data_IF_492904855232
#
_entry.id   IF_492904855232
#
_cell.length_a   1.000
_cell.length_b   1.000
_cell.length_c   1.000
_cell.angle_alpha   90.00
_cell.angle_beta   90.00
_cell.angle_gamma   90.00
#
_symmetry.space_group_name_H-M   'P 1'
#
loop_
_entity.id
_entity.type
_entity.pdbx_description
1 polymer ?
#
# COMPACT_ATOMS: atom_id res chain seq x y z
N UNK A 1 18.04 -30.23 9.77
CA UNK A 1 18.01 -28.54 9.69
C UNK A 1 16.79 -27.56 9.51
N UNK A 2 16.01 -27.50 10.36
CA UNK A 2 15.16 -26.35 10.01
C UNK A 2 15.89 -24.87 10.34
N UNK A 3 16.50 -24.00 9.41
CA UNK A 3 16.89 -22.95 9.87
C UNK A 3 15.32 -22.05 10.06
N UNK A 4 14.89 -21.78 10.75
CA UNK A 4 13.46 -20.46 10.60
C UNK A 4 14.00 -19.60 11.60
N UNK A 5 14.66 -18.45 10.85
CA UNK A 5 14.82 -17.46 11.40
C UNK A 5 12.98 -16.86 11.68
N UNK A 6 12.82 -16.43 12.31
CA UNK A 6 11.75 -15.46 13.17
C UNK A 6 12.26 -14.23 12.92
N UNK A 7 12.14 -13.39 12.31
CA UNK A 7 13.06 -12.10 12.23
C UNK A 7 11.49 -11.49 12.83
N UNK A 8 12.35 -10.42 14.02
CA UNK A 8 11.61 -9.35 14.70
C UNK A 8 11.82 -8.13 14.27
N UNK A 9 10.51 -8.44 13.57
CA UNK A 9 10.34 -6.67 13.14
C UNK A 9 10.26 -6.06 14.43
N UNK A 10 10.50 -4.41 14.32
CA UNK A 10 10.17 -3.15 15.06
C UNK A 10 9.63 -2.37 14.18
N UNK A 11 8.47 -2.23 14.28
CA UNK A 11 8.04 -0.32 13.68
C UNK A 11 8.17 0.65 14.21
N UNK A 12 9.53 1.04 13.80
CA UNK A 12 9.26 2.82 14.41
C UNK A 12 8.69 3.33 13.70
N UNK A 13 7.65 4.18 13.80
CA UNK A 13 7.11 5.07 13.31
C UNK A 13 7.54 6.12 13.41
N UNK A 14 8.31 7.03 12.09
CA UNK A 14 8.88 8.16 12.40
C UNK A 14 7.93 9.36 13.24
N UNK A 15 8.56 9.59 14.04
CA UNK A 15 7.51 10.69 14.74
C UNK A 15 7.12 11.81 13.78
N UNK A 16 5.85 12.09 14.26
CA UNK A 16 4.63 12.63 12.73
C UNK A 16 4.93 12.26 11.34
N UNK A 17 5.35 10.90 11.99
CA UNK A 17 5.11 9.94 9.99
C UNK A 17 6.06 11.05 8.97
N UNK A 18 6.81 11.22 8.95
CA UNK A 18 7.94 12.18 8.72
C UNK A 18 8.59 11.19 8.07
N UNK A 19 8.88 10.71 6.96
CA UNK A 19 9.81 9.57 6.46
C UNK A 19 10.51 10.53 5.33
N UNK A 20 11.96 9.88 4.99
CA UNK A 20 12.91 10.45 4.36
C UNK A 20 12.85 10.56 3.12
N UNK A 21 12.67 11.79 2.33
CA UNK A 21 12.68 11.27 0.79
C UNK A 21 12.92 10.31 0.03
N UNK A 22 12.07 9.40 -0.60
CA UNK A 22 12.93 8.02 -1.29
C UNK A 22 14.00 8.46 -2.59
N UNK A 23 14.58 7.10 -2.47
CA UNK A 23 15.77 7.01 -3.69
C UNK A 23 14.96 6.84 -4.79
N UNK A 24 15.23 6.75 -5.75
CA UNK A 24 14.77 5.82 -7.06
C UNK A 24 14.72 4.13 -6.67
N UNK A 25 13.34 3.77 -6.80
CA UNK A 25 13.27 2.32 -6.71
C UNK A 25 13.11 2.03 -5.07
N UNK A 26 12.94 3.38 -4.50
CA UNK A 26 12.06 2.46 -3.01
C UNK A 26 11.13 3.36 -2.96
N UNK A 27 10.21 2.21 -1.87
CA UNK A 27 8.90 2.78 -1.56
C UNK A 27 8.29 3.98 -0.86
N UNK A 28 7.45 4.55 -1.41
CA UNK A 28 7.00 5.66 -0.96
C UNK A 28 5.68 5.25 0.15
N UNK A 29 6.11 5.34 1.91
CA UNK A 29 5.36 4.52 2.34
C UNK A 29 4.40 5.54 2.62
N UNK A 30 4.19 7.12 2.94
CA UNK A 30 3.25 7.91 3.25
C UNK A 30 1.99 7.56 2.02
N UNK A 31 2.13 6.96 1.16
CA UNK A 31 0.57 6.43 0.26
C UNK A 31 0.13 4.95 0.50
N UNK A 32 0.63 4.70 1.23
CA UNK A 32 0.16 3.32 1.84
C UNK A 32 -0.83 3.53 3.01
N UNK A 33 -0.08 4.77 4.06
CA UNK A 33 -0.89 4.96 5.48
C UNK A 33 -2.44 5.10 5.38
N UNK A 34 -2.82 4.43 6.01
CA UNK A 34 -2.74 3.67 7.55
C UNK A 34 -2.00 1.92 7.06
N UNK A 35 -0.90 2.04 7.38
CA UNK A 35 -0.89 0.71 7.26
C UNK A 35 -1.23 -0.74 7.64
N UNK A 36 -1.80 -0.60 9.18
CA UNK A 36 -2.97 -1.48 9.64
C UNK A 36 -4.29 -1.02 9.28
N UNK A 37 -4.93 -1.43 8.80
CA UNK A 37 -6.67 -0.77 8.70
C UNK A 37 -7.72 -1.44 9.22
N UNK A 38 -8.38 -1.12 10.14
CA UNK A 38 -9.59 -1.04 10.86
C UNK A 38 -10.78 -1.18 10.00
N UNK A 39 -11.69 -2.04 9.36
CA UNK A 39 -12.38 -2.30 8.07
C UNK A 39 -13.82 -2.91 8.90
N UNK A 40 -13.86 -3.34 10.17
CA UNK A 40 -15.31 -3.58 10.76
C UNK A 40 -16.37 -3.03 9.84
N UNK A 41 -17.67 -4.22 9.47
CA UNK A 41 -18.69 -3.43 8.78
C UNK A 41 -18.64 -3.46 7.48
N UNK A 42 -17.44 -3.28 6.64
CA UNK A 42 -16.58 -3.17 5.34
C UNK A 42 -16.80 -4.72 4.53
N UNK A 43 -16.96 -4.04 3.25
CA UNK A 43 -16.66 -5.54 2.51
C UNK A 43 -15.50 -4.71 1.36
N UNK A 44 -14.82 -3.84 1.31
CA UNK A 44 -13.90 -3.38 0.47
C UNK A 44 -12.88 -2.38 1.05
N UNK A 45 -11.57 -2.22 0.21
CA UNK A 45 -11.20 -0.58 0.81
C UNK A 45 -10.38 -1.01 -0.32
N UNK A 46 -10.17 0.79 -0.62
CA UNK A 46 -9.13 1.03 -1.81
C UNK A 46 -7.79 1.54 -0.80
N UNK A 47 -6.86 0.62 -1.87
CA UNK A 47 -4.91 0.46 -0.88
C UNK A 47 -4.43 1.34 -2.37
N UNK A 48 -3.59 2.21 -1.80
CA UNK A 48 -2.62 2.97 -2.88
C UNK A 48 -1.14 2.61 -2.83
N UNK A 49 -0.62 1.98 -3.42
CA UNK A 49 0.97 1.55 -3.16
C UNK A 49 1.75 2.63 -3.98
N UNK A 50 3.16 2.92 -4.05
CA UNK A 50 3.83 3.74 -4.47
C UNK A 50 5.14 3.44 -4.76
N UNK A 51 6.21 3.73 -5.46
CA UNK A 51 7.47 3.29 -5.42
C UNK A 51 7.85 4.78 -6.01
N UNK A 52 9.27 5.22 -6.05
CA UNK A 52 10.21 6.09 -6.60
C UNK A 52 10.60 5.92 -7.90
N UNK A 53 10.97 6.87 -9.32
CA UNK A 53 10.70 6.27 -10.31
C UNK A 53 10.03 6.32 -11.25
N UNK A 54 9.81 6.37 -12.46
CA UNK A 54 9.24 5.74 -13.45
C UNK A 54 9.81 4.59 -14.24
N UNK A 55 10.95 4.19 -13.80
CA UNK A 55 11.23 2.92 -14.58
C UNK A 55 11.63 1.71 -13.27
N UNK A 56 11.32 0.38 -13.48
CA UNK A 56 11.92 -0.80 -12.50
C UNK A 56 12.57 -1.43 -13.58
N UNK A 57 13.45 -2.30 -13.29
CA UNK A 57 14.28 -2.85 -13.96
C UNK A 57 14.52 -4.41 -13.36
N UNK A 58 13.27 -4.66 -12.09
CA UNK A 58 13.21 -5.59 -11.33
C UNK A 58 11.75 -5.93 -11.38
N UNK A 59 11.42 -7.30 -11.44
CA UNK A 59 10.19 -7.38 -10.89
C UNK A 59 9.58 -7.04 -9.74
N UNK A 60 8.50 -6.71 -9.76
CA UNK A 60 7.47 -5.53 -8.36
C UNK A 60 6.30 -6.81 -8.59
N UNK A 61 6.05 -7.05 -7.37
CA UNK A 61 4.96 -8.70 -6.91
C UNK A 61 4.09 -7.87 -6.23
N UNK A 62 2.76 -8.29 -5.96
CA UNK A 62 1.77 -8.34 -5.18
C UNK A 62 1.57 -9.52 -4.56
N UNK A 63 1.88 -9.84 -2.99
CA UNK A 63 2.01 -11.21 -1.89
C UNK A 63 0.66 -10.87 -1.28
N UNK A 64 -0.12 -11.92 -1.46
CA UNK A 64 -1.13 -11.87 -0.18
C UNK A 64 -1.22 -12.92 0.48
N UNK A 65 -0.90 -12.96 1.64
CA UNK A 65 -0.08 -14.02 2.93
C UNK A 65 1.03 -14.76 2.13
N UNK A 66 1.79 -14.11 2.18
CA UNK A 66 3.48 -14.29 1.20
C UNK A 66 3.02 -15.30 -0.02
N UNK A 67 1.79 -15.27 -0.62
CA UNK A 67 1.15 -15.92 -2.02
C UNK A 67 1.67 -14.94 -3.34
N UNK A 68 2.00 -14.67 -4.14
CA UNK A 68 1.99 -13.90 -4.85
C UNK A 68 1.00 -14.19 -5.90
N UNK A 69 0.22 -12.98 -6.00
CA UNK A 69 -1.45 -12.76 -7.18
C UNK A 69 -1.26 -11.91 -7.88
N UNK A 70 -0.49 -11.17 -8.05
CA UNK A 70 -0.18 -9.75 -9.05
C UNK A 70 2.15 -9.88 -9.50
N UNK A 71 1.92 -10.18 -10.61
CA UNK A 71 3.15 -9.71 -10.79
C UNK A 71 3.25 -8.78 -12.16
N UNK A 72 4.58 -7.96 -12.13
CA UNK A 72 4.74 -6.89 -12.97
C UNK A 72 6.59 -7.20 -13.55
N UNK A 73 6.86 -7.48 -14.78
CA UNK A 73 7.84 -8.13 -15.04
C UNK A 73 8.33 -7.32 -16.53
N UNK A 74 9.34 -6.36 -15.71
CA UNK A 74 9.94 -5.08 -16.81
C UNK A 74 8.96 -3.98 -17.02
N UNK A 75 7.86 -4.34 -16.99
CA UNK A 75 6.80 -3.26 -17.65
C UNK A 75 5.46 -3.69 -16.61
N UNK A 76 4.98 -2.21 -16.66
CA UNK A 76 3.53 -1.98 -15.90
C UNK A 76 2.49 -2.61 -16.58
N UNK A 77 2.27 -3.46 -17.33
CA UNK A 77 1.08 -3.97 -17.71
C UNK A 77 1.28 -5.74 -17.20
N UNK A 78 0.24 -5.99 -16.49
CA UNK A 78 0.40 -7.13 -16.09
C UNK A 78 -0.92 -8.16 -16.99
N UNK A 79 -0.69 -9.23 -17.42
CA UNK A 79 -1.33 -10.22 -18.05
C UNK A 79 -2.71 -10.81 -17.23
N UNK A 80 -2.55 -10.95 -16.08
CA UNK A 80 -3.10 -11.52 -14.76
C UNK A 80 -4.64 -11.11 -14.32
N UNK A 81 -5.27 -10.89 -13.34
CA UNK A 81 -6.42 -11.00 -12.40
C UNK A 81 -6.18 -9.50 -11.86
N UNK A 82 -5.08 -8.69 -12.19
CA UNK A 82 -4.18 -7.45 -11.82
C UNK A 82 -4.22 -6.38 -12.83
N UNK A 83 -4.88 -5.04 -12.74
CA UNK A 83 -4.43 -4.18 -13.39
C UNK A 83 -2.90 -3.35 -13.62
N UNK A 84 -3.08 -2.73 -14.09
CA UNK A 84 -2.02 -2.37 -14.71
C UNK A 84 -1.18 -1.40 -13.40
N UNK A 85 -0.09 -1.05 -13.57
CA UNK A 85 0.80 -0.02 -12.75
C UNK A 85 0.65 1.51 -13.23
N UNK A 86 0.40 2.06 -12.66
CA UNK A 86 -0.04 3.93 -13.47
C UNK A 86 1.54 4.40 -13.28
N UNK A 87 2.32 4.69 -14.43
CA UNK A 87 3.46 5.23 -14.36
C UNK A 87 3.32 6.99 -14.56
N UNK A 88 3.37 7.37 -13.37
CA UNK A 88 3.15 8.75 -12.96
C UNK A 88 4.66 9.41 -13.81
N UNK A 89 4.71 9.82 -14.94
CA UNK A 89 5.71 11.09 -15.26
C UNK A 89 6.26 12.32 -14.86
N UNK A 90 5.07 12.81 -14.17
CA UNK A 90 4.74 14.22 -13.79
C UNK A 90 6.25 14.15 -12.47
N UNK A 91 5.27 13.37 -11.83
CA UNK A 91 5.43 13.09 -10.16
C UNK A 91 6.84 11.94 -9.58
N UNK A 92 7.33 11.28 -11.05
CA UNK A 92 8.43 10.63 -11.00
C UNK A 92 7.73 9.23 -10.16
N UNK A 93 6.75 8.73 -10.54
CA UNK A 93 6.27 7.48 -9.31
C UNK A 93 5.82 6.25 -9.83
N UNK A 94 5.89 5.06 -9.71
CA UNK A 94 5.09 4.06 -10.05
C UNK A 94 4.15 3.72 -8.97
N UNK A 95 2.77 3.73 -9.64
CA UNK A 95 1.22 3.35 -8.41
C UNK A 95 0.78 1.85 -8.89
N UNK A 96 0.14 1.68 -7.50
CA UNK A 96 -0.34 0.76 -7.81
C UNK A 96 -1.37 0.83 -7.21
N UNK A 97 -2.80 0.98 -7.74
CA UNK A 97 -4.04 1.61 -7.22
C UNK A 97 -5.33 0.04 -7.15
N UNK A 98 -5.63 -0.11 -6.15
CA UNK A 98 -6.45 -1.55 -6.17
C UNK A 98 -7.87 -1.08 -5.07
N UNK A 99 -8.78 -1.91 -5.38
CA UNK A 99 -10.04 -2.13 -4.58
C UNK A 99 -9.61 -3.15 -4.17
N UNK A 100 -9.58 -4.00 -2.83
CA UNK A 100 -9.27 -5.34 -2.18
C UNK A 100 -10.97 -5.49 -1.89
N UNK A 101 -11.26 -6.48 -1.88
CA UNK A 101 -12.37 -7.07 -1.41
C UNK A 101 -11.87 -8.31 -0.41
N UNK A 102 -12.93 -7.93 0.78
CA UNK A 102 -12.92 -9.16 1.98
C UNK A 102 -12.83 -10.38 1.46
N UNK A 103 -12.27 -11.81 1.56
CA UNK A 103 -12.37 -12.96 0.95
C UNK A 103 -13.14 -13.48 2.14
N UNK A 104 -14.20 -14.60 1.51
CA UNK A 104 -15.07 -15.36 2.91
C UNK A 104 -13.86 -16.06 3.45
N UNK A 105 -14.61 -15.92 5.19
CA UNK A 105 -13.92 -16.15 6.26
C UNK A 105 -12.55 -15.99 6.52
N UNK A 106 -12.37 -14.89 5.57
CA UNK A 106 -11.33 -14.11 6.67
C UNK A 106 -11.43 -12.82 7.59
N UNK A 107 -10.55 -12.44 8.83
CA UNK A 107 -10.85 -11.77 9.25
C UNK A 107 -9.64 -10.96 9.59
N UNK A 108 -8.56 -10.88 9.38
CA UNK A 108 -7.35 -10.16 8.33
C UNK A 108 -7.11 -10.82 7.25
N UNK A 109 -6.29 -10.06 6.32
CA UNK A 109 -5.37 -10.39 4.81
C UNK A 109 -4.33 -9.30 5.20
N UNK A 110 -3.05 -9.63 5.08
CA UNK A 110 -1.75 -8.61 4.79
C UNK A 110 -1.08 -8.88 2.96
N UNK A 111 -1.65 -7.63 2.22
CA UNK A 111 -0.87 -7.52 1.48
C UNK A 111 0.65 -6.67 1.00
N UNK A 112 1.52 -7.23 0.70
CA UNK A 112 2.98 -7.00 0.41
C UNK A 112 2.89 -6.54 -0.85
N UNK A 113 3.76 -5.23 -1.46
CA UNK A 113 3.81 -4.59 -2.50
C UNK A 113 5.15 -4.24 -2.74
N UNK A 114 5.50 -4.61 -3.51
CA UNK A 114 6.92 -3.62 -4.09
C UNK A 114 8.00 -4.96 -4.88
N UNK A 115 9.46 -4.69 -4.88
CA UNK A 115 10.48 -5.74 -5.36
C UNK A 115 10.78 -6.41 -4.36
N UNK A 116 11.78 -7.45 -4.75
CA UNK A 116 12.13 -8.52 -3.30
C UNK A 116 12.68 -7.91 -2.18
N UNK A 117 13.58 -6.74 -2.67
CA UNK A 117 14.33 -6.06 -1.49
C UNK A 117 13.85 -4.56 -0.94
N UNK A 118 12.45 -4.38 -1.67
CA UNK A 118 12.08 -3.25 -1.29
C UNK A 118 10.49 -3.40 -1.57
N UNK A 119 9.85 -3.39 -0.47
CA UNK A 119 8.92 -3.51 -0.17
C UNK A 119 7.96 -2.87 0.73
N UNK A 120 6.23 -2.43 0.80
CA UNK A 120 5.68 -2.42 2.12
C UNK A 120 4.50 -3.47 2.02
N UNK A 121 4.09 -3.63 3.61
CA UNK A 121 3.04 -4.23 3.73
C UNK A 121 1.65 -3.49 4.02
N UNK A 122 0.57 -3.48 4.10
CA UNK A 122 -0.89 -3.34 4.34
C UNK A 122 -1.43 -4.83 4.70
N UNK A 123 -2.13 -4.32 5.97
CA UNK A 123 -2.76 -5.37 6.59
C UNK A 123 -4.18 -4.66 7.11
N UNK A 124 -5.07 -5.11 6.26
CA UNK A 124 -6.55 -4.99 6.55
C UNK A 124 -7.38 -6.24 7.23
N UNK A 125 -7.70 -5.42 8.45
CA UNK A 125 -8.18 -6.30 9.85
C UNK A 125 -9.91 -5.62 9.34
N UNK A 126 -10.78 -6.97 9.04
CA UNK A 126 -12.38 -6.80 8.39
C UNK A 126 -12.80 -6.79 9.96
N UNK A 127 -12.86 -7.54 11.10
CA UNK A 127 -13.77 -7.47 12.12
C UNK A 127 -12.88 -6.54 13.27
N UNK A 128 -12.14 -5.56 13.49
CA UNK A 128 -11.90 -4.28 14.60
C UNK A 128 -12.72 -3.30 13.65
N UNK A 129 -13.13 -2.97 14.86
CA UNK A 129 -13.61 -1.39 14.23
C UNK A 129 -12.85 0.04 14.95
N UNK A 130 -12.92 1.24 13.85
CA UNK A 130 -12.55 2.65 14.80
C UNK A 130 -10.93 2.69 13.94
N UNK A 131 -10.14 3.41 14.54
CA UNK A 131 -9.00 4.20 13.65
C UNK A 131 -7.73 3.46 13.95
N UNK A 132 -7.10 3.43 13.07
CA UNK A 132 -5.43 2.87 13.48
C UNK A 132 -4.60 3.52 14.06
N UNK A 133 -3.94 3.19 14.84
CA UNK A 133 -3.13 4.14 15.81
C UNK A 133 -2.33 5.08 14.68
N UNK A 134 -2.14 4.42 13.64
CA UNK A 134 -0.97 5.17 12.42
C UNK A 134 -2.02 6.52 12.29
N UNK A 135 -3.24 6.35 12.09
CA UNK A 135 -4.09 7.84 11.60
C UNK A 135 -3.90 9.26 12.72
N UNK A 136 -4.03 8.73 14.02
CA UNK A 136 -3.38 9.64 15.11
C UNK A 136 -2.40 10.16 15.67
N UNK A 137 -0.87 9.16 15.33
CA UNK A 137 0.36 9.20 15.36
C UNK A 137 0.74 9.71 14.25
N UNK A 138 0.46 9.90 12.77
CA UNK A 138 0.66 10.59 11.79
C UNK A 138 0.02 12.26 11.30
N UNK A 139 -0.93 12.38 12.13
CA UNK A 139 -1.47 13.33 12.14
C UNK A 139 -2.82 13.31 10.66
N UNK A 140 -3.16 12.19 10.26
CA UNK A 140 -3.46 12.58 8.81
C UNK A 140 -5.41 12.99 8.87
N UNK A 141 -5.62 13.58 10.15
CA UNK A 141 -7.07 13.63 9.98
C UNK A 141 -7.28 15.02 9.44
N UNK A 142 -6.03 16.08 9.19
CA UNK A 142 -6.48 16.98 8.16
C UNK A 142 -6.17 17.08 6.56
N UNK A 143 -5.59 15.46 6.65
CA UNK A 143 -5.44 15.78 5.05
C UNK A 143 -5.95 14.81 3.81
N UNK A 144 -6.77 13.94 4.55
CA UNK A 144 -8.25 13.05 4.48
C UNK A 144 -9.18 14.20 3.73
N UNK A 145 -9.35 14.95 4.65
CA UNK A 145 -10.47 16.26 4.65
C UNK A 145 -10.26 16.83 3.01
N UNK A 146 -8.50 17.42 2.76
CA UNK A 146 -8.11 18.31 2.20
C UNK A 146 -8.58 17.69 0.36
N UNK A 147 -8.20 15.84 0.57
CA UNK A 147 -8.42 15.02 -0.51
C UNK A 147 -9.84 14.71 -1.20
N UNK A 148 -10.51 14.65 -0.21
CA UNK A 148 -12.01 14.62 -0.20
C UNK A 148 -12.63 15.72 -0.97
N UNK A 149 -12.00 16.67 0.02
CA UNK A 149 -12.54 18.47 -0.88
C UNK A 149 -11.76 18.39 -2.20
N UNK A 150 -10.59 18.15 -2.69
CA UNK A 150 -10.22 18.28 -3.99
C UNK A 150 -10.92 17.63 -4.79
N UNK A 151 -11.04 16.25 -4.07
CA UNK A 151 -11.52 14.82 -5.25
C UNK A 151 -13.05 15.45 -6.19
N UNK A 152 -14.11 16.14 -4.74
CA UNK A 152 -15.41 16.61 -5.21
C UNK A 152 -15.06 17.60 -5.93
N UNK A 153 -14.33 18.85 -5.95
CA UNK A 153 -14.72 19.64 -6.59
C UNK A 153 -13.99 19.71 -8.61
N UNK A 154 -13.32 18.28 -8.26
CA UNK A 154 -13.40 17.85 -10.40
C UNK A 154 -14.45 17.33 -10.21
N UNK A 155 -15.66 16.78 -9.59
CA UNK A 155 -16.51 16.25 -10.58
C UNK A 155 -17.90 17.50 -10.81
N UNK A 156 -17.13 18.49 -10.44
CA UNK A 156 -18.87 19.68 -10.10
C UNK A 156 -18.55 20.65 -11.32
N UNK A 157 -17.51 20.63 -12.47
CA UNK A 157 -17.10 21.09 -13.68
C UNK A 157 -17.44 20.54 -14.36
#
# INVERSE_FOLDING_TARGET
>A
MLKGTNRIYTVYFAKDCKFPTPSDGEIIVEKSIPLYRFLGGKTQVNVIFAMNGTKFSSRISLLREAREVCRWDDSASNTGACGDLIVDKVDGLIIYNATFHKALNKNYETYTWGTASRQVSVTLDWNNMGEAPEVKACGLHDEQSKIFTQMYASITT
#
